data_IF_799708226145
#
_entry.id   IF_799708226145
#
_cell.length_a   1.000
_cell.length_b   1.000
_cell.length_c   1.000
_cell.angle_alpha   90.00
_cell.angle_beta   90.00
_cell.angle_gamma   90.00
#
_symmetry.space_group_name_H-M   'P 1'
#
loop_
_entity.id
_entity.type
_entity.pdbx_description
1 polymer ?
#
# COMPACT_ATOMS: atom_id res chain seq x y z
N UNK A 1 51.67 26.05 42.96
CA UNK A 1 51.73 25.06 41.51
C UNK A 1 51.16 23.85 41.43
N UNK A 2 49.97 24.25 40.83
CA UNK A 2 49.69 22.70 39.74
C UNK A 2 49.82 21.44 40.20
N UNK A 3 48.90 20.30 39.95
CA UNK A 3 48.60 19.46 39.49
C UNK A 3 47.62 19.07 39.15
N UNK A 4 46.90 19.08 37.79
CA UNK A 4 45.51 18.82 37.38
C UNK A 4 45.58 17.26 37.17
N UNK A 5 44.81 16.59 38.00
CA UNK A 5 44.24 14.84 37.38
C UNK A 5 42.70 14.49 36.78
N UNK A 6 42.84 14.46 35.83
CA UNK A 6 41.95 14.85 34.24
C UNK A 6 40.33 13.89 35.09
N UNK A 7 39.25 14.75 34.60
CA UNK A 7 37.95 14.63 34.67
C UNK A 7 37.44 14.20 33.52
N UNK A 8 37.22 12.79 33.27
CA UNK A 8 36.57 12.06 32.63
C UNK A 8 35.42 12.00 32.45
N UNK A 9 34.42 13.28 32.61
CA UNK A 9 32.74 13.06 32.19
C UNK A 9 31.99 11.43 31.36
N UNK A 10 32.67 10.68 31.81
CA UNK A 10 31.48 9.51 31.37
C UNK A 10 29.88 10.61 30.93
N UNK A 11 30.02 11.05 29.64
CA UNK A 11 28.93 11.17 28.74
C UNK A 11 27.46 10.30 28.53
N UNK A 12 26.70 10.12 29.43
CA UNK A 12 26.01 8.77 28.80
C UNK A 12 24.95 9.17 27.76
N UNK A 13 25.06 8.59 26.78
CA UNK A 13 24.73 8.51 25.91
C UNK A 13 23.33 8.55 25.59
N UNK A 14 22.53 9.58 25.47
CA UNK A 14 21.05 9.31 25.50
C UNK A 14 20.79 8.47 24.39
N UNK A 15 20.22 7.46 24.59
CA UNK A 15 19.69 6.20 23.81
C UNK A 15 18.59 7.19 22.97
N UNK A 16 18.54 7.55 22.19
CA UNK A 16 17.60 8.75 20.87
C UNK A 16 16.39 7.35 20.79
N UNK A 17 15.67 7.89 21.63
CA UNK A 17 14.69 6.81 21.31
C UNK A 17 14.36 6.92 19.83
N UNK A 18 14.14 5.56 19.34
CA UNK A 18 14.26 5.50 17.97
C UNK A 18 12.77 5.88 17.37
N UNK A 19 13.92 6.45 16.36
CA UNK A 19 12.27 7.33 15.64
C UNK A 19 11.45 6.19 14.81
N UNK A 20 9.85 6.52 15.81
CA UNK A 20 9.01 5.85 15.00
C UNK A 20 8.63 5.93 13.48
N UNK A 21 9.60 5.79 13.01
CA UNK A 21 9.46 5.47 11.61
C UNK A 21 8.05 5.02 11.14
N UNK A 22 7.20 6.02 11.13
CA UNK A 22 5.77 5.92 10.44
C UNK A 22 5.53 4.69 10.13
N UNK A 23 5.27 3.54 10.28
CA UNK A 23 5.05 2.48 9.59
C UNK A 23 3.55 2.36 8.55
N UNK A 24 4.73 2.79 7.65
CA UNK A 24 3.75 3.20 6.51
C UNK A 24 2.85 1.80 6.43
N UNK A 25 1.26 1.69 5.41
CA UNK A 25 0.52 0.75 5.00
C UNK A 25 1.06 -0.54 4.73
N UNK A 26 1.11 -1.60 5.54
CA UNK A 26 1.87 -2.90 5.25
C UNK A 26 0.97 -3.99 4.78
N UNK A 27 0.82 -4.33 3.34
CA UNK A 27 0.17 -5.02 2.65
C UNK A 27 0.51 -6.74 3.12
N UNK A 28 1.48 -7.00 3.88
CA UNK A 28 2.11 -8.37 4.26
C UNK A 28 1.31 -9.89 4.42
N UNK A 29 0.18 -9.42 5.09
CA UNK A 29 -1.11 -10.62 5.34
C UNK A 29 -1.67 -10.68 4.33
N UNK A 30 -1.94 -9.74 3.43
CA UNK A 30 -3.08 -9.75 2.26
C UNK A 30 -2.20 -10.43 0.90
N UNK A 31 -0.89 -10.25 0.77
CA UNK A 31 0.04 -10.57 -0.09
C UNK A 31 -0.12 -12.18 0.50
N UNK A 32 0.34 -12.40 1.28
CA UNK A 32 0.55 -14.22 1.72
C UNK A 32 -0.97 -14.60 1.68
N UNK A 33 -1.71 -14.16 1.79
CA UNK A 33 -2.84 -15.05 1.87
C UNK A 33 -3.27 -14.93 0.24
N UNK A 34 -3.20 -14.37 -0.55
CA UNK A 34 -3.08 -14.23 -2.00
C UNK A 34 -2.31 -15.98 -2.73
N UNK A 35 -1.09 -14.91 -2.38
CA UNK A 35 -0.02 -16.80 -2.26
C UNK A 35 -0.59 -17.92 -2.02
N UNK A 36 -1.60 -17.99 -0.81
CA UNK A 36 -1.52 -19.29 -0.53
C UNK A 36 -3.13 -20.06 -0.97
N UNK A 37 -3.95 -18.74 -1.77
CA UNK A 37 -4.84 -18.90 -2.85
C UNK A 37 -4.42 -20.23 -3.74
N UNK A 38 -3.06 -19.23 -4.72
CA UNK A 38 -2.92 -19.68 -6.07
C UNK A 38 -1.54 -21.39 -5.67
N UNK A 39 -1.05 -20.81 -4.40
CA UNK A 39 0.36 -21.97 -4.51
C UNK A 39 0.18 -22.10 -2.85
N UNK A 40 -0.92 -23.20 -2.34
CA UNK A 40 -0.47 -24.07 -0.78
C UNK A 40 1.05 -24.10 -0.53
N UNK A 41 1.47 -24.75 -0.99
CA UNK A 41 2.96 -25.11 -0.91
C UNK A 41 4.47 -24.18 -1.04
N UNK A 42 3.96 -23.08 -1.60
CA UNK A 42 5.78 -22.11 -2.03
C UNK A 42 5.16 -21.07 -0.66
N UNK A 43 6.43 -20.75 -0.33
CA UNK A 43 6.81 -19.35 0.81
C UNK A 43 7.12 -18.42 -0.17
N UNK A 44 7.29 -17.51 0.83
CA UNK A 44 7.73 -16.06 0.09
C UNK A 44 9.00 -16.22 1.28
N UNK A 45 10.22 -15.41 0.53
CA UNK A 45 11.27 -14.99 1.59
C UNK A 45 10.49 -13.18 1.94
N UNK A 46 11.57 -13.11 3.04
CA UNK A 46 11.30 -11.51 3.59
C UNK A 46 11.29 -10.56 2.64
N UNK A 47 12.78 -10.89 2.05
CA UNK A 47 12.69 -9.96 0.78
C UNK A 47 12.05 -9.68 0.26
N UNK A 48 11.70 -10.79 -0.62
CA UNK A 48 10.27 -10.54 -1.89
C UNK A 48 9.10 -10.26 -1.34
N UNK A 49 8.60 -10.63 0.12
CA UNK A 49 7.53 -9.95 0.85
C UNK A 49 8.23 -8.45 0.83
N UNK A 50 9.40 -8.24 1.05
CA UNK A 50 9.37 -6.05 1.38
C UNK A 50 9.02 -5.86 -0.27
N UNK A 51 9.72 -6.35 -1.58
CA UNK A 51 9.67 -5.59 -2.93
C UNK A 51 8.29 -5.61 -3.26
N UNK A 52 7.42 -7.21 -2.86
CA UNK A 52 5.90 -6.80 -3.01
C UNK A 52 4.86 -5.87 -2.47
N UNK A 53 5.14 -5.49 -1.20
CA UNK A 53 4.64 -4.48 -0.46
C UNK A 53 5.01 -3.53 -0.99
N UNK A 54 6.03 -3.00 -1.56
CA UNK A 54 6.75 -1.73 -2.06
C UNK A 54 5.74 -1.76 -3.29
N UNK A 55 5.74 -2.76 -4.36
CA UNK A 55 4.72 -2.96 -5.65
C UNK A 55 3.71 -2.81 -5.62
N UNK A 56 2.80 -3.19 -4.45
CA UNK A 56 1.41 -2.42 -4.14
C UNK A 56 1.15 -1.25 -3.87
N UNK A 57 2.05 -0.56 -3.08
CA UNK A 57 2.03 0.84 -2.36
C UNK A 57 2.41 1.43 -3.72
N UNK A 58 3.19 1.07 -5.27
CA UNK A 58 3.29 2.22 -6.29
C UNK A 58 2.28 2.24 -6.80
N UNK A 59 1.72 0.91 -6.99
CA UNK A 59 0.76 0.35 -8.09
C UNK A 59 -0.78 1.75 -7.69
N UNK A 60 -0.77 1.22 -6.08
CA UNK A 60 -1.63 2.40 -5.02
C UNK A 60 -1.66 3.27 -5.40
N UNK A 61 -0.68 4.15 -5.51
CA UNK A 61 0.00 6.18 -5.41
C UNK A 61 -0.64 6.19 -7.02
N UNK A 62 -0.19 5.51 -7.92
CA UNK A 62 -0.02 5.52 -9.34
C UNK A 62 -1.57 5.82 -9.45
N UNK A 63 -2.68 4.92 -9.08
CA UNK A 63 -3.58 4.90 -9.23
C UNK A 63 -4.34 6.04 -8.62
N UNK A 64 -4.00 6.27 -7.73
CA UNK A 64 -4.71 7.48 -6.65
C UNK A 64 -4.74 8.93 -7.27
N UNK A 65 -3.48 8.97 -7.71
CA UNK A 65 -3.28 9.93 -8.40
C UNK A 65 -3.80 10.52 -9.58
N UNK A 66 -3.78 9.11 -10.29
CA UNK A 66 -4.39 9.32 -11.40
C UNK A 66 -6.09 9.77 -11.58
N UNK A 67 -6.52 8.84 -10.53
CA UNK A 67 -8.30 9.19 -10.40
C UNK A 67 -8.37 10.43 -9.65
N UNK A 68 -7.44 11.01 -9.37
CA UNK A 68 -7.53 12.41 -8.45
C UNK A 68 -7.81 13.22 -9.65
N UNK A 69 -6.60 13.43 -10.83
CA UNK A 69 -6.84 14.20 -11.91
C UNK A 69 -7.48 14.11 -12.67
N UNK A 70 -8.02 12.75 -12.99
CA UNK A 70 -9.06 12.63 -13.89
C UNK A 70 -10.91 13.58 -13.30
N UNK A 71 -10.96 13.61 -11.93
CA UNK A 71 -12.00 14.11 -11.04
C UNK A 71 -12.01 15.64 -10.87
N UNK A 72 -10.32 16.11 -10.88
CA UNK A 72 -10.71 17.39 -10.76
C UNK A 72 -10.63 18.20 -12.06
N UNK A 73 -10.27 17.40 -13.17
CA UNK A 73 -10.67 17.47 -14.82
C UNK A 73 -12.10 17.69 -15.32
N UNK A 74 -13.24 17.01 -14.29
CA UNK A 74 -14.50 16.80 -14.41
C UNK A 74 -15.11 17.75 -13.56
N UNK A 75 -14.21 18.83 -12.72
CA UNK A 75 -15.24 19.69 -11.69
C UNK A 75 -15.66 18.76 -10.71
N UNK A 76 -15.36 17.75 -10.24
CA UNK A 76 -16.02 16.71 -9.30
C UNK A 76 -15.25 16.99 -8.44
N UNK A 77 -15.97 16.67 -6.79
CA UNK A 77 -15.37 16.48 -5.74
C UNK A 77 -15.35 15.50 -5.33
N UNK A 78 -16.02 14.49 -6.08
CA UNK A 78 -16.33 12.82 -5.19
C UNK A 78 -15.98 11.75 -6.02
N UNK A 79 -15.00 11.03 -5.79
CA UNK A 79 -14.57 9.90 -6.53
C UNK A 79 -15.72 9.05 -6.40
N UNK A 80 -16.08 8.21 -7.59
CA UNK A 80 -16.59 7.34 -7.99
C UNK A 80 -15.94 5.76 -8.35
N UNK A 81 -16.73 4.81 -8.09
CA UNK A 81 -15.68 3.54 -9.10
C UNK A 81 -15.43 3.79 -10.07
N UNK A 82 -16.32 4.17 -10.81
CA UNK A 82 -15.91 4.37 -12.58
C UNK A 82 -14.38 5.37 -12.33
N UNK A 83 -14.56 6.19 -11.79
CA UNK A 83 -12.80 7.03 -12.01
C UNK A 83 -11.85 6.36 -11.46
N UNK A 84 -11.94 5.31 -10.67
CA UNK A 84 -10.59 4.05 -10.34
C UNK A 84 -10.67 3.02 -11.31
N UNK A 85 -11.93 2.55 -12.03
CA UNK A 85 -11.55 2.28 -13.42
C UNK A 85 -10.78 2.62 -14.14
N UNK A 86 -11.50 3.84 -14.30
CA UNK A 86 -10.93 4.76 -15.98
C UNK A 86 -9.24 4.81 -15.46
N UNK A 87 -9.53 5.32 -14.41
CA UNK A 87 -7.95 5.52 -14.00
C UNK A 87 -7.01 4.20 -14.08
N UNK A 88 -7.20 3.14 -13.85
CA UNK A 88 -7.04 1.83 -14.12
C UNK A 88 -6.99 1.47 -15.11
N UNK A 89 -7.46 1.56 -16.22
CA UNK A 89 -7.35 1.36 -17.53
C UNK A 89 -6.41 1.87 -18.23
N UNK A 90 -6.13 3.51 -17.33
CA UNK A 90 -4.87 4.28 -18.15
C UNK A 90 -4.02 4.07 -17.46
N UNK A 91 -3.28 3.27 -17.05
CA UNK A 91 -2.63 2.95 -16.33
C UNK A 91 -2.01 1.55 -16.60
N UNK A 92 -2.38 0.65 -17.02
CA UNK A 92 -2.46 -0.90 -17.19
C UNK A 92 -2.51 -1.25 -18.53
N UNK A 93 -1.43 -2.04 -19.00
CA UNK A 93 -1.67 -1.89 -21.14
C UNK A 93 -2.10 -3.24 -20.80
N UNK A 94 -2.70 -3.61 -21.84
CA UNK A 94 -3.58 -4.62 -22.94
C UNK A 94 -4.78 -5.26 -21.95
N UNK A 95 -4.44 -6.80 -21.76
CA UNK A 95 -5.00 -7.72 -21.60
C UNK A 95 -5.41 -7.30 -19.62
N UNK A 96 -3.88 -6.95 -19.11
CA UNK A 96 -4.01 -6.71 -17.48
C UNK A 96 -4.68 -5.34 -17.29
N UNK A 97 -5.25 -4.44 -17.93
CA UNK A 97 -6.37 -3.68 -17.83
C UNK A 97 -7.57 -4.56 -17.73
N UNK A 98 -7.77 -5.59 -18.69
CA UNK A 98 -9.28 -5.67 -19.02
C UNK A 98 -9.42 -6.85 -18.06
N UNK A 99 -8.32 -7.44 -17.23
CA UNK A 99 -8.87 -8.59 -16.02
C UNK A 99 -8.50 -7.18 -14.40
N UNK A 100 -7.94 -6.60 -14.81
CA UNK A 100 -8.28 -5.35 -12.93
C UNK A 100 -9.53 -4.70 -13.45
N UNK A 101 -10.06 -4.01 -14.57
CA UNK A 101 -11.87 -4.00 -14.59
C UNK A 101 -12.32 -4.87 -14.14
N UNK A 102 -12.69 -6.46 -14.82
CA UNK A 102 -13.26 -7.43 -14.61
C UNK A 102 -13.64 -7.70 -13.16
N UNK A 103 -12.28 -7.55 -12.60
CA UNK A 103 -12.13 -7.63 -10.86
C UNK A 103 -12.55 -6.74 -10.18
N UNK A 104 -12.52 -5.32 -10.39
CA UNK A 104 -13.05 -4.20 -9.81
C UNK A 104 -14.42 -3.99 -9.86
N UNK A 105 -14.85 -4.87 -11.21
CA UNK A 105 -16.20 -4.52 -11.27
C UNK A 105 -16.75 -5.80 -10.14
N UNK A 106 -17.09 -6.71 -10.29
CA UNK A 106 -16.83 -8.04 -9.21
C UNK A 106 -16.83 -8.02 -7.96
N UNK A 107 -16.26 -7.12 -7.64
CA UNK A 107 -16.09 -6.46 -6.37
C UNK A 107 -16.81 -5.97 -5.90
N UNK A 108 -17.23 -5.07 -6.54
CA UNK A 108 -18.32 -3.81 -6.49
C UNK A 108 -19.69 -3.99 -6.41
N UNK A 109 -20.13 -5.60 -7.16
CA UNK A 109 -21.02 -6.05 -7.28
C UNK A 109 -21.38 -6.23 -6.03
N UNK A 110 -20.05 -7.80 -5.74
CA UNK A 110 -20.52 -8.47 -4.34
C UNK A 110 -20.23 -7.82 -2.93
N UNK A 111 -20.19 -6.60 -3.36
CA UNK A 111 -19.80 -5.82 -1.71
C UNK A 111 -21.25 -5.40 -1.97
N UNK A 112 -22.34 -4.65 -2.93
CA UNK A 112 -23.63 -4.45 -3.14
C UNK A 112 -24.26 -5.51 -2.63
N UNK A 113 -24.25 -6.85 -3.21
CA UNK A 113 -24.80 -7.94 -2.34
C UNK A 113 -25.05 -8.28 -0.97
N UNK A 114 -23.78 -8.27 -0.90
CA UNK A 114 -23.22 -8.37 0.94
C UNK A 114 -24.19 -7.89 1.77
N UNK A 115 -24.51 -6.08 1.54
CA UNK A 115 -24.97 -5.05 1.96
C UNK A 115 -26.72 -5.52 1.78
N UNK A 116 -27.16 -5.95 0.84
CA UNK A 116 -28.54 -6.38 0.37
C UNK A 116 -28.89 -7.43 1.12
N UNK A 117 -28.15 -8.19 1.81
CA UNK A 117 -28.31 -9.47 2.28
C UNK A 117 -28.92 -9.68 3.44
N UNK A 118 -28.20 -8.07 4.26
CA UNK A 118 -28.19 -7.72 5.47
C UNK A 118 -29.36 -6.85 6.03
N UNK A 119 -30.42 -6.51 4.85
CA UNK A 119 -31.51 -5.56 5.39
C UNK A 119 -32.82 -6.85 5.58
#
# INVERSE_FOLDING_TARGET
MNNIKSRRSTVKGVKGRPKKTKKGIQFAVYIYRILKHIHKDIGMSNKAMAIMNSMVQDVFERISTETSQLVAFTKRSTITANDVLTATRLLLPGELSKHATSEGTKAVKNYGQSVKGSE
#
